data_IF_597295408592
#
_entry.id   IF_597295408592
#
_cell.length_a   1.000
_cell.length_b   1.000
_cell.length_c   1.000
_cell.angle_alpha   90.00
_cell.angle_beta   90.00
_cell.angle_gamma   90.00
#
_symmetry.space_group_name_H-M   'P 1'
#
loop_
_entity.id
_entity.type
_entity.pdbx_description
1 polymer ?
#
# COMPACT_ATOMS: atom_id res chain seq x y z
N UNK A 1 -14.41 2.64 -18.18
CA UNK A 1 -14.74 1.04 -18.19
C UNK A 1 -15.89 1.03 -18.27
N UNK A 2 -16.32 0.23 -20.15
CA UNK A 2 -17.44 0.13 -20.73
C UNK A 2 -18.15 -1.22 -20.42
N UNK A 3 -19.22 -1.79 -20.34
CA UNK A 3 -19.83 -3.08 -20.05
C UNK A 3 -19.30 -3.82 -21.30
N UNK A 4 -19.72 -5.06 -21.52
CA UNK A 4 -19.07 -5.89 -23.13
C UNK A 4 -20.81 -6.03 -23.35
N UNK A 5 -20.89 -5.41 -24.46
CA UNK A 5 -22.39 -5.38 -24.90
C UNK A 5 -23.17 -6.83 -25.45
N UNK A 6 -21.71 -7.52 -25.40
CA UNK A 6 -21.80 -9.24 -25.78
C UNK A 6 -22.09 -9.93 -24.63
N UNK A 7 -23.21 -10.41 -24.33
CA UNK A 7 -23.10 -11.72 -23.13
C UNK A 7 -22.32 -13.02 -23.56
N UNK A 8 -21.12 -13.12 -22.50
CA UNK A 8 -20.61 -14.91 -22.77
C UNK A 8 -21.36 -15.36 -22.40
N UNK A 9 -21.35 -16.51 -23.59
CA UNK A 9 -21.70 -17.85 -23.67
C UNK A 9 -20.97 -19.06 -23.29
N UNK A 10 -21.88 -19.55 -22.37
CA UNK A 10 -21.12 -20.41 -21.71
C UNK A 10 -22.02 -22.31 -21.60
N UNK A 11 -20.95 -23.12 -21.64
CA UNK A 11 -21.84 -24.62 -22.35
C UNK A 11 -22.69 -24.85 -21.07
N UNK A 12 -24.17 -25.04 -21.53
CA UNK A 12 -25.12 -25.28 -20.62
C UNK A 12 -25.04 -27.08 -20.27
N UNK A 13 -25.02 -27.01 -18.77
CA UNK A 13 -24.56 -28.63 -18.44
C UNK A 13 -26.39 -29.23 -17.46
N UNK A 14 -26.62 -28.01 -17.43
CA UNK A 14 -27.66 -28.43 -16.11
C UNK A 14 -29.31 -27.41 -16.89
N UNK A 15 -30.67 -27.90 -16.82
CA UNK A 15 -31.81 -26.96 -17.10
C UNK A 15 -31.92 -25.92 -16.02
N UNK A 16 -31.41 -26.11 -15.49
CA UNK A 16 -31.93 -24.09 -13.84
C UNK A 16 -30.54 -23.32 -15.01
N UNK A 17 -29.74 -23.62 -16.01
CA UNK A 17 -28.13 -22.61 -15.93
C UNK A 17 -29.54 -21.50 -16.87
N UNK A 18 -30.57 -22.57 -17.80
CA UNK A 18 -30.87 -21.38 -18.67
C UNK A 18 -31.80 -20.33 -17.97
N UNK A 19 -31.91 -20.31 -16.61
CA UNK A 19 -32.31 -19.49 -16.00
C UNK A 19 -31.60 -18.23 -15.07
N UNK A 20 -30.20 -18.66 -15.35
CA UNK A 20 -29.67 -17.95 -14.20
C UNK A 20 -29.58 -16.90 -14.72
N UNK A 21 -29.59 -16.00 -14.60
CA UNK A 21 -29.06 -14.36 -15.19
C UNK A 21 -27.69 -14.18 -14.60
N UNK A 22 -27.01 -14.43 -13.48
CA UNK A 22 -25.57 -15.03 -12.61
C UNK A 22 -25.05 -15.42 -13.14
N UNK A 23 -23.76 -15.69 -13.67
CA UNK A 23 -22.56 -17.30 -13.96
C UNK A 23 -22.35 -17.39 -12.48
N UNK A 24 -22.15 -16.32 -11.60
CA UNK A 24 -21.52 -17.01 -9.96
C UNK A 24 -22.65 -16.14 -8.99
N UNK A 25 -23.95 -17.06 -8.81
CA UNK A 25 -25.25 -16.01 -7.76
C UNK A 25 -24.74 -16.07 -6.47
N UNK A 26 -23.40 -16.89 -5.72
CA UNK A 26 -22.68 -17.10 -5.00
C UNK A 26 -22.07 -15.43 -4.85
N UNK A 27 -21.14 -15.32 -5.60
CA UNK A 27 -20.52 -14.14 -5.60
C UNK A 27 -20.94 -12.67 -5.24
N UNK A 28 -20.67 -11.74 -4.23
CA UNK A 28 -21.03 -10.15 -3.82
C UNK A 28 -21.18 -9.41 -5.59
N UNK A 29 -22.15 -8.85 -5.24
CA UNK A 29 -22.30 -7.42 -6.71
C UNK A 29 -20.91 -6.90 -6.18
N UNK A 30 -20.90 -6.04 -7.49
CA UNK A 30 -19.80 -5.34 -7.77
C UNK A 30 -19.08 -4.18 -6.50
N UNK A 31 -20.65 -3.74 -5.82
CA UNK A 31 -20.05 -2.77 -4.73
C UNK A 31 -19.83 -3.25 -3.91
N UNK A 32 -20.60 -3.82 -3.09
CA UNK A 32 -20.10 -4.93 -2.09
C UNK A 32 -18.93 -6.06 -1.99
N UNK A 33 -18.43 -6.16 -3.65
CA UNK A 33 -16.80 -6.77 -3.51
C UNK A 33 -15.93 -5.60 -3.31
N UNK A 34 -16.80 -4.36 -3.66
CA UNK A 34 -15.46 -3.41 -3.71
C UNK A 34 -15.23 -3.09 -2.06
N UNK A 35 -16.63 -3.01 -1.16
CA UNK A 35 -16.23 -2.75 0.25
C UNK A 35 -16.03 -3.65 0.96
N UNK A 36 -15.87 -5.00 0.53
CA UNK A 36 -15.46 -5.98 1.37
C UNK A 36 -14.17 -6.13 0.94
N UNK A 37 -13.41 -5.56 0.04
CA UNK A 37 -11.97 -5.73 -0.44
C UNK A 37 -11.67 -4.07 0.34
N UNK A 38 -12.38 -3.43 0.33
CA UNK A 38 -11.68 -1.96 0.85
C UNK A 38 -11.42 -2.01 2.37
N UNK A 39 -12.07 -3.11 3.04
CA UNK A 39 -12.56 -3.59 4.55
C UNK A 39 -11.32 -4.30 4.76
N UNK A 40 -10.60 -5.13 3.91
CA UNK A 40 -9.98 -6.06 4.01
C UNK A 40 -8.52 -5.51 3.92
N UNK A 41 -8.89 -4.39 3.01
CA UNK A 41 -7.19 -3.46 2.39
C UNK A 41 -6.79 -2.44 4.23
N UNK A 42 -7.93 -2.16 4.54
CA UNK A 42 -7.79 -1.42 5.91
C UNK A 42 -7.75 -2.37 7.14
N UNK A 43 -8.03 -3.32 7.44
CA UNK A 43 -7.72 -4.22 8.27
C UNK A 43 -6.81 -4.87 8.34
N UNK A 44 -5.93 -4.88 6.93
CA UNK A 44 -4.57 -5.28 6.91
C UNK A 44 -3.51 -3.75 6.96
N UNK A 45 -3.68 -2.97 6.74
CA UNK A 45 -3.22 -2.02 6.79
C UNK A 45 -2.81 -1.29 8.34
N UNK A 46 -4.56 -1.44 9.23
CA UNK A 46 -4.47 -1.17 10.80
C UNK A 46 -3.02 -2.43 11.61
N UNK A 47 -3.54 -3.80 11.06
CA UNK A 47 -2.61 -4.68 11.45
C UNK A 47 -1.13 -4.37 11.18
N UNK A 48 -1.08 -4.08 10.42
CA UNK A 48 0.78 -2.95 9.82
C UNK A 48 0.78 -1.77 10.68
N UNK A 49 0.14 -1.34 10.89
CA UNK A 49 0.38 0.12 11.83
C UNK A 49 0.58 -0.05 12.88
N UNK A 50 0.04 -1.42 13.49
CA UNK A 50 -0.50 -1.68 15.16
C UNK A 50 0.96 -1.10 16.08
N UNK A 51 2.17 -1.63 15.50
CA UNK A 51 3.78 -1.38 16.02
C UNK A 51 3.93 -0.19 16.14
N UNK A 52 3.32 0.97 15.88
CA UNK A 52 4.08 1.93 15.39
C UNK A 52 5.01 2.33 14.03
N UNK A 53 5.33 3.79 14.00
CA UNK A 53 6.24 4.28 12.71
C UNK A 53 7.91 3.65 12.64
N UNK A 54 8.17 2.59 11.65
CA UNK A 54 9.74 3.01 12.20
C UNK A 54 10.28 3.64 11.51
N UNK A 55 11.58 4.49 12.42
CA UNK A 55 12.36 5.06 11.50
C UNK A 55 13.82 4.51 10.75
N UNK A 56 13.82 4.40 9.15
CA UNK A 56 14.30 3.63 8.33
C UNK A 56 15.91 4.77 8.61
N UNK A 57 16.67 3.61 8.06
CA UNK A 57 18.09 4.63 7.64
C UNK A 57 18.03 5.07 6.42
N UNK A 58 19.17 5.74 6.21
CA UNK A 58 19.25 6.82 4.91
C UNK A 58 19.29 5.59 3.50
N UNK A 59 19.81 4.57 3.67
CA UNK A 59 20.34 3.17 2.61
C UNK A 59 19.01 2.80 2.38
N UNK A 60 17.61 2.27 2.94
CA UNK A 60 16.65 1.65 3.48
C UNK A 60 15.14 3.18 2.27
N UNK A 61 15.70 4.19 2.36
CA UNK A 61 14.72 5.24 2.10
C UNK A 61 14.89 4.44 0.13
N UNK A 62 13.27 5.30 0.03
CA UNK A 62 12.89 5.40 -1.35
C UNK A 62 13.96 5.88 -2.11
N UNK A 63 14.26 5.12 -3.54
CA UNK A 63 15.26 5.63 -4.58
C UNK A 63 15.20 7.48 -4.72
N UNK A 64 13.81 7.74 -4.99
CA UNK A 64 13.59 9.55 -4.53
C UNK A 64 14.38 9.86 -3.72
N UNK A 65 14.27 9.59 -2.65
CA UNK A 65 14.66 10.25 -1.36
C UNK A 65 16.11 10.18 -0.65
N UNK A 66 16.70 8.62 -1.47
CA UNK A 66 18.00 8.32 -0.95
C UNK A 66 19.14 8.79 -1.81
N UNK A 67 18.68 9.31 -2.74
CA UNK A 67 20.14 10.41 -3.60
C UNK A 67 20.23 11.48 -2.85
N UNK A 68 18.91 12.11 -2.65
CA UNK A 68 19.05 13.52 -1.82
C UNK A 68 20.05 13.39 -0.61
N UNK A 69 19.07 12.63 0.30
CA UNK A 69 19.55 12.24 1.55
C UNK A 69 21.66 12.22 1.75
N UNK A 70 21.58 11.42 0.96
CA UNK A 70 23.38 10.98 0.76
C UNK A 70 23.99 12.48 0.17
N UNK A 71 23.80 12.96 -1.01
CA UNK A 71 24.45 13.88 -1.68
C UNK A 71 24.54 14.81 -0.53
N UNK A 72 23.76 15.09 0.14
CA UNK A 72 23.47 16.43 1.54
C UNK A 72 24.52 16.24 2.67
N UNK A 73 25.03 14.58 2.99
CA UNK A 73 25.48 14.41 3.83
C UNK A 73 27.22 14.11 3.82
N UNK A 74 27.11 14.00 2.48
CA UNK A 74 28.53 13.42 1.29
C UNK A 74 29.70 14.61 1.84
N UNK A 75 29.40 15.63 2.21
CA UNK A 75 30.43 16.78 2.23
C UNK A 75 30.80 16.40 3.91
N UNK A 76 30.04 16.05 5.27
CA UNK A 76 30.36 15.70 6.41
C UNK A 76 30.50 14.45 6.67
N UNK A 77 30.32 13.47 5.57
CA UNK A 77 30.97 12.01 5.85
C UNK A 77 32.71 11.87 5.63
N UNK A 78 32.72 13.19 4.60
CA UNK A 78 34.40 13.32 4.39
C UNK A 78 35.29 13.29 6.12
N UNK A 79 34.69 13.64 7.06
CA UNK A 79 34.92 14.41 8.36
C UNK A 79 34.23 13.53 9.60
N UNK A 80 35.17 12.80 9.98
CA UNK A 80 34.47 11.86 11.17
C UNK A 80 34.60 12.52 12.48
N UNK A 81 33.08 13.12 12.65
CA UNK A 81 32.45 13.69 13.91
C UNK A 81 31.20 13.13 13.98
N UNK A 82 31.12 12.80 15.37
CA UNK A 82 29.62 12.42 15.99
C UNK A 82 28.71 13.87 16.04
N UNK A 83 27.74 13.23 15.87
CA UNK A 83 27.01 14.94 16.59
C UNK A 83 26.13 15.56 15.10
N UNK A 84 27.15 15.32 14.22
CA UNK A 84 26.49 16.16 12.99
C UNK A 84 25.14 15.58 12.54
N UNK A 85 24.28 16.41 12.07
CA UNK A 85 22.92 16.23 11.45
C UNK A 85 22.21 17.22 11.00
N UNK A 86 22.09 16.53 9.25
CA UNK A 86 21.04 17.28 8.68
C UNK A 86 19.73 17.66 8.45
N UNK A 87 19.34 18.64 8.73
CA UNK A 87 17.42 18.66 8.57
C UNK A 87 17.23 18.46 6.76
N UNK A 88 17.33 17.88 6.71
CA UNK A 88 16.38 17.41 5.00
C UNK A 88 14.83 17.56 5.10
N UNK A 89 14.63 18.38 3.90
CA UNK A 89 12.91 18.63 4.36
C UNK A 89 12.15 17.09 3.67
N UNK A 90 12.70 16.25 3.09
CA UNK A 90 12.19 15.14 2.18
C UNK A 90 12.37 13.18 3.03
N UNK A 91 12.52 13.94 4.29
CA UNK A 91 12.36 13.12 5.31
C UNK A 91 11.02 12.31 5.82
N UNK A 92 11.41 11.08 6.20
CA UNK A 92 10.33 10.52 6.79
C UNK A 92 9.20 11.61 8.00
N UNK A 93 8.26 11.68 7.92
CA UNK A 93 7.06 12.78 8.83
C UNK A 93 7.22 11.93 10.13
N UNK A 94 6.94 13.03 11.27
CA UNK A 94 7.20 12.83 12.12
C UNK A 94 5.97 12.40 12.60
N UNK A 95 5.69 10.94 13.63
CA UNK A 95 4.63 9.88 13.71
C UNK A 95 3.58 10.98 14.68
N UNK A 96 3.77 12.05 15.22
CA UNK A 96 2.78 12.74 16.87
C UNK A 96 2.86 12.37 17.71
N UNK A 97 3.09 10.86 18.15
CA UNK A 97 3.27 10.11 19.22
C UNK A 97 4.60 9.45 19.39
N UNK A 98 4.55 9.03 20.51
CA UNK A 98 6.03 8.14 21.05
C UNK A 98 5.97 6.43 20.43
N UNK A 99 6.52 6.37 19.22
CA UNK A 99 6.95 4.97 19.01
C UNK A 99 8.17 4.08 19.66
N UNK A 100 7.50 2.82 19.94
CA UNK A 100 8.93 2.16 20.81
C UNK A 100 9.78 2.24 19.45
N UNK A 101 10.28 2.58 18.53
CA UNK A 101 11.26 2.63 17.60
C UNK A 101 12.05 3.77 17.48
N UNK A 102 11.25 4.78 18.56
CA UNK A 102 12.08 5.99 18.23
C UNK A 102 13.15 6.19 19.45
#
# INVERSE_FOLDING_TARGET
MGFKRLAKAAKITSKHMLFLHRREPYKPVTRDRVAIENRRRLDAFDAKNAEGVVFVPDTALPPWQKSIATNLKQHATQMNFRGFRVRVADKQDEPGFPTHFR
#
